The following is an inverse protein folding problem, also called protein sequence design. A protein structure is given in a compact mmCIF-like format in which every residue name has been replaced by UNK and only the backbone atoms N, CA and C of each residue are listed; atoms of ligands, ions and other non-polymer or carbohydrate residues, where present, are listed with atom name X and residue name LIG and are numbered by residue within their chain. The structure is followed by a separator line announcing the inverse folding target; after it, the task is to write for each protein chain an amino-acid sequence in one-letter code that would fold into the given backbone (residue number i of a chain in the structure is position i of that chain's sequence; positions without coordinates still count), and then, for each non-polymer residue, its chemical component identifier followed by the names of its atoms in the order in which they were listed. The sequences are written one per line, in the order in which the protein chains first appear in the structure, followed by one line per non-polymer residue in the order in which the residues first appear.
data_IF_857849611699
#
_entry.id   IF_857849611699
#
_cell.length_a   1.000
_cell.length_b   1.000
_cell.length_c   1.000
_cell.angle_alpha   90.00
_cell.angle_beta   90.00
_cell.angle_gamma   90.00
#
_symmetry.space_group_name_H-M   'P 1'
#
loop_
_entity.id
_entity.type
_entity.pdbx_description
1 polymer ?
#
# COMPACT_ATOMS: atom_id res chain seq x y z
N UNK A 1 14.36 -1.15 -11.53
CA UNK A 1 13.42 -1.63 -12.51
C UNK A 1 12.27 -1.98 -12.29
N UNK A 2 11.60 -0.73 -12.45
CA UNK A 2 9.81 -0.94 -11.96
C UNK A 2 9.19 -2.00 -13.54
N UNK A 3 8.73 -3.12 -13.17
CA UNK A 3 8.25 -4.06 -13.48
C UNK A 3 6.97 -3.19 -13.93
N UNK A 4 6.26 -3.45 -15.40
CA UNK A 4 5.34 -3.08 -15.20
C UNK A 4 3.84 -3.88 -14.92
N UNK A 5 3.11 -3.47 -14.00
CA UNK A 5 1.92 -4.23 -13.12
C UNK A 5 0.63 -5.05 -14.50
N UNK A 6 0.71 -6.13 -14.89
CA UNK A 6 -0.27 -6.36 -14.81
C UNK A 6 -2.12 -6.25 -14.37
N UNK A 7 -2.49 -5.63 -15.38
CA UNK A 7 -3.81 -4.94 -15.51
C UNK A 7 -5.31 -5.31 -14.78
N UNK A 8 -5.09 -6.34 -14.13
CA UNK A 8 -5.88 -7.18 -13.34
C UNK A 8 -6.11 -7.75 -12.20
N UNK A 9 -5.31 -7.47 -11.26
CA UNK A 9 -5.21 -7.88 -9.26
C UNK A 9 -5.00 -6.98 -8.86
N UNK A 10 -4.60 -5.73 -8.67
CA UNK A 10 -4.29 -4.27 -8.03
C UNK A 10 -4.86 -3.55 -8.57
N UNK A 11 -5.86 -2.84 -8.72
CA UNK A 11 -6.96 -1.93 -9.61
C UNK A 11 -6.35 -0.81 -9.07
N UNK A 12 -5.92 -0.20 -8.08
CA UNK A 12 -5.04 0.83 -7.10
C UNK A 12 -3.69 0.33 -6.81
N UNK A 13 -2.38 0.93 -7.21
CA UNK A 13 -1.42 0.79 -6.99
C UNK A 13 -1.71 1.59 -5.72
N UNK A 14 -1.76 2.41 -5.22
CA UNK A 14 -1.71 3.22 -4.19
C UNK A 14 -2.35 2.10 -2.25
N UNK A 15 -3.67 1.74 -3.34
CA UNK A 15 -3.94 0.53 -2.25
C UNK A 15 -3.32 -0.53 -1.63
N UNK A 16 -2.20 -1.14 -2.65
CA UNK A 16 -1.65 -2.05 -2.43
C UNK A 16 0.03 -1.87 -1.87
N UNK A 17 0.25 -0.60 -2.12
CA UNK A 17 1.82 0.04 -1.27
C UNK A 17 0.91 0.01 0.58
N UNK A 18 1.15 -1.55 1.12
CA UNK A 18 0.47 -1.32 2.61
C UNK A 18 1.67 -1.16 3.65
N UNK A 19 2.69 0.17 3.52
CA UNK A 19 2.98 0.66 3.92
C UNK A 19 3.68 1.83 3.80
N UNK A 20 3.05 2.26 2.92
CA UNK A 20 3.33 3.84 2.21
C UNK A 20 4.62 4.86 2.13
N UNK A 21 5.49 3.89 1.47
CA UNK A 21 6.74 4.19 0.75
C UNK A 21 6.75 4.71 -0.81
N UNK A 22 5.32 4.78 -1.62
CA UNK A 22 5.59 5.10 -2.39
C UNK A 22 6.16 3.58 -3.65
N UNK A 23 6.63 2.31 -2.91
CA UNK A 23 6.78 1.75 -3.70
C UNK A 23 6.39 0.02 -4.15
N UNK A 24 6.10 0.05 -5.21
CA UNK A 24 5.41 -1.50 -5.16
C UNK A 24 6.56 -2.86 -5.22
N UNK A 25 7.13 -3.14 -4.03
CA UNK A 25 7.65 -4.68 -4.21
C UNK A 25 7.60 -5.39 -2.94
N UNK A 26 8.54 -6.51 -2.71
CA UNK A 26 7.91 -7.30 -1.86
C UNK A 26 8.08 -7.25 -0.32
N UNK A 27 8.10 -5.83 0.22
CA UNK A 27 8.21 -5.54 1.51
C UNK A 27 6.80 -5.14 1.74
N UNK A 28 5.88 -4.74 0.88
CA UNK A 28 4.91 -4.86 1.38
C UNK A 28 4.08 -6.01 1.48
N UNK A 29 4.10 -6.86 0.67
CA UNK A 29 3.79 -8.09 1.23
C UNK A 29 4.23 -9.12 2.95
N UNK A 30 5.63 -8.30 2.73
CA UNK A 30 6.10 -8.50 4.15
C UNK A 30 5.61 -7.72 5.36
N UNK A 31 5.29 -6.68 4.73
CA UNK A 31 4.54 -5.85 6.03
C UNK A 31 3.15 -6.06 6.51
N UNK A 32 2.73 -6.38 4.89
CA UNK A 32 1.12 -7.13 5.19
C UNK A 32 0.94 -8.16 6.05
N UNK A 33 1.88 -9.05 6.05
CA UNK A 33 1.24 -10.02 6.47
C UNK A 33 2.48 -9.90 8.23
N UNK A 34 2.85 -9.07 8.49
CA UNK A 34 3.79 -8.74 9.51
C UNK A 34 2.56 -8.40 10.58
N UNK A 35 1.85 -7.12 9.77
CA UNK A 35 0.73 -6.60 10.76
C UNK A 35 -0.31 -7.27 10.94
N UNK A 36 -1.06 -8.39 10.22
CA UNK A 36 -2.11 -9.19 10.20
C UNK A 36 -1.25 -10.28 11.25
N UNK A 37 -0.41 -10.75 11.60
CA UNK A 37 0.28 -11.83 11.89
C UNK A 37 1.04 -11.94 13.40
N UNK A 38 1.80 -10.69 13.65
CA UNK A 38 2.72 -10.20 14.72
C UNK A 38 2.27 -9.35 15.83
N UNK A 39 1.93 -9.88 16.53
CA UNK A 39 0.96 -8.62 17.57
C UNK A 39 2.07 -7.35 17.88
N UNK A 40 3.34 -7.07 17.72
CA UNK A 40 4.00 -6.38 17.72
C UNK A 40 4.75 -5.61 16.88
N UNK A 41 3.91 -5.45 15.52
CA UNK A 41 4.22 -5.45 14.57
C UNK A 41 3.34 -4.11 14.42
N UNK A 42 3.78 -2.60 14.04
CA UNK A 42 3.39 -1.50 13.35
C UNK A 42 2.15 -1.90 13.14
N UNK A 43 1.14 -1.31 13.61
CA UNK A 43 -0.33 -1.16 12.61
C UNK A 43 0.31 -0.38 11.43
N UNK A 44 -0.43 -0.70 10.18
CA UNK A 44 -0.55 -0.17 8.73
C UNK A 44 -1.07 1.23 8.87
N UNK A 45 -0.67 2.21 7.79
CA UNK A 45 -0.86 3.63 7.85
C UNK A 45 -2.47 3.70 8.20
N UNK A 46 -2.94 4.65 8.66
CA UNK A 46 -4.27 4.55 8.76
C UNK A 46 -5.16 4.62 7.55
N UNK A 47 -5.80 3.79 6.90
CA UNK A 47 -6.50 3.31 5.54
C UNK A 47 -7.86 4.49 5.73
N UNK A 48 -7.33 5.61 5.54
CA UNK A 48 -8.45 7.14 5.27
C UNK A 48 -9.59 6.78 6.09
N UNK A 49 -9.58 6.46 7.27
CA UNK A 49 -11.11 6.28 8.30
C UNK A 49 -11.88 7.41 8.07
N UNK A 50 -10.98 8.48 7.93
CA UNK A 50 -11.98 9.63 7.57
C UNK A 50 -11.51 10.47 6.70
N UNK A 51 -12.74 10.46 5.13
CA UNK A 51 -13.20 11.38 4.37
C UNK A 51 -11.80 12.40 4.34
N UNK A 52 -10.75 12.66 3.71
CA UNK A 52 -9.39 14.01 3.60
C UNK A 52 -8.99 13.46 2.61
N UNK A 53 -8.13 14.26 2.26
CA UNK A 53 -6.74 14.47 1.96
C UNK A 53 -5.89 13.34 2.23
N UNK A 54 -5.14 12.39 1.34
CA UNK A 54 -3.75 11.64 2.15
C UNK A 54 -2.58 12.67 1.96
N UNK A 55 -2.37 12.51 3.60
CA UNK A 55 -1.32 13.18 4.63
C UNK A 55 0.18 12.93 3.47
N UNK A 56 0.08 11.52 2.42
CA UNK A 56 1.45 11.21 2.38
C UNK A 56 1.38 10.41 0.64
N UNK A 57 0.89 11.35 0.03
CA UNK A 57 0.32 11.38 -1.52
C UNK A 57 2.05 11.27 -1.91
N UNK A 58 1.82 9.69 -2.59
CA UNK A 58 3.14 9.42 -3.25
C UNK A 58 2.58 8.93 -4.92
N UNK A 59 3.11 8.87 -5.60
CA UNK A 59 3.06 8.42 -6.82
C UNK A 59 2.94 7.28 -7.38
N UNK A 60 1.92 6.88 -6.96
CA UNK A 60 1.42 5.67 -7.25
C UNK A 60 -0.41 5.84 -7.43
N UNK A 61 -0.61 5.49 -8.68
CA UNK A 61 -2.08 5.77 -9.28
C UNK A 61 -3.27 4.65 -8.91
N UNK A 62 -3.93 5.39 -8.87
CA UNK A 62 -5.53 4.56 -8.79
C UNK A 62 -6.73 5.10 -10.15
N UNK A 63 -7.23 4.24 -10.64
CA UNK A 63 -8.26 4.39 -11.60
C UNK A 63 -9.10 4.51 -11.12
N UNK A 64 -9.66 5.65 -11.10
CA UNK A 64 -11.53 5.64 -10.52
C UNK A 64 -12.07 5.06 -11.24
#
# INVERSE_FOLDING_TARGET
MQVPAPSSVAACGDATDTHDDGLLDISDAVYALASLFIVAADPPPASGSTCGEDPTPVTVDCVE
#
